data_IF_368249428198
#
_entry.id   IF_368249428198
#
_cell.length_a   1.000
_cell.length_b   1.000
_cell.length_c   1.000
_cell.angle_alpha   90.00
_cell.angle_beta   90.00
_cell.angle_gamma   90.00
#
_symmetry.space_group_name_H-M   'P 1'
#
loop_
_entity.id
_entity.type
_entity.pdbx_description
1 polymer ?
#
# COMPACT_ATOMS: atom_id res chain seq x y z
N UNK A 1 10.46 33.13 -2.25
CA UNK A 1 9.11 33.59 -1.99
C UNK A 1 8.74 35.05 -1.83
N UNK A 2 8.13 36.48 -2.46
CA UNK A 2 8.48 37.42 -1.83
C UNK A 2 7.41 37.22 -0.38
N UNK A 3 7.90 38.38 -0.14
CA UNK A 3 6.82 38.62 1.11
C UNK A 3 5.26 39.04 0.94
N UNK A 4 5.29 39.53 -0.34
CA UNK A 4 3.70 40.40 -0.71
C UNK A 4 3.35 38.91 -1.32
N UNK A 5 3.85 37.82 -1.88
CA UNK A 5 3.09 36.41 -2.10
C UNK A 5 2.42 35.38 -1.28
N UNK A 6 3.76 35.54 0.17
CA UNK A 6 3.25 35.47 1.50
C UNK A 6 1.71 35.60 2.01
N UNK A 7 1.89 36.95 1.67
CA UNK A 7 0.39 37.66 1.98
C UNK A 7 -0.97 37.56 1.07
N UNK A 8 -0.76 37.14 -0.11
CA UNK A 8 -1.41 37.12 -0.87
C UNK A 8 -1.88 35.51 -0.47
N UNK A 9 -1.49 34.74 -0.02
CA UNK A 9 -1.94 33.07 0.17
C UNK A 9 -2.44 33.39 1.21
N UNK A 10 -1.91 34.25 2.84
CA UNK A 10 -2.63 33.93 3.69
C UNK A 10 -4.22 34.71 3.78
N UNK A 11 -4.30 35.32 2.82
CA UNK A 11 -5.25 36.44 2.20
C UNK A 11 -6.17 35.45 1.87
N UNK A 12 -6.03 34.53 0.71
CA UNK A 12 -6.95 33.80 0.24
C UNK A 12 -7.30 32.36 1.29
N UNK A 13 -6.47 32.01 2.15
CA UNK A 13 -7.22 31.48 2.95
C UNK A 13 -7.75 31.49 4.44
N UNK A 14 -8.01 32.74 4.17
CA UNK A 14 -8.49 33.72 5.75
C UNK A 14 -8.10 33.68 6.88
N UNK A 15 -6.30 33.29 6.80
CA UNK A 15 -5.25 32.95 7.66
C UNK A 15 -4.44 34.31 7.86
N UNK A 16 -4.01 35.03 9.76
CA UNK A 16 -3.38 35.81 9.84
C UNK A 16 -2.08 35.30 10.59
N UNK A 17 -1.30 36.16 10.17
CA UNK A 17 0.04 36.13 11.04
C UNK A 17 0.36 37.17 11.73
N UNK A 18 0.99 37.12 13.17
CA UNK A 18 1.12 38.21 14.17
C UNK A 18 1.91 39.14 13.46
N UNK A 19 1.84 40.36 13.83
CA UNK A 19 3.07 41.18 12.71
C UNK A 19 4.07 41.12 13.43
N UNK A 20 4.65 40.73 14.71
CA UNK A 20 6.21 40.39 15.19
C UNK A 20 6.23 39.31 14.93
N UNK A 21 5.64 38.38 14.40
CA UNK A 21 6.33 36.82 13.93
C UNK A 21 6.09 36.55 12.19
N UNK A 22 5.90 37.84 11.60
CA UNK A 22 5.51 37.74 10.26
C UNK A 22 6.86 37.61 9.36
N UNK A 23 8.21 38.03 10.09
CA UNK A 23 9.80 38.04 9.72
C UNK A 23 9.86 36.18 10.04
N UNK A 24 10.12 36.25 10.80
CA UNK A 24 10.18 34.73 11.31
C UNK A 24 9.75 34.09 10.19
N UNK A 25 8.27 33.97 10.31
CA UNK A 25 7.02 32.84 9.53
C UNK A 25 7.63 33.14 7.98
N UNK A 26 7.99 34.40 7.00
CA UNK A 26 8.03 34.55 5.97
C UNK A 26 9.68 33.71 5.71
N UNK A 27 10.61 33.74 6.52
CA UNK A 27 12.06 32.74 6.28
C UNK A 27 11.44 31.52 6.46
N UNK A 28 10.84 30.80 7.25
CA UNK A 28 10.19 29.23 7.28
C UNK A 28 10.12 29.25 6.38
N UNK A 29 8.74 30.11 4.81
CA UNK A 29 7.60 29.93 3.93
C UNK A 29 9.48 29.82 3.43
N UNK A 30 9.74 30.64 3.39
CA UNK A 30 11.32 31.08 2.19
C UNK A 30 11.46 29.79 2.19
N UNK A 31 12.17 29.03 3.43
CA UNK A 31 13.45 28.03 3.70
C UNK A 31 12.84 26.79 2.84
N UNK A 32 11.25 26.79 3.28
CA UNK A 32 10.47 25.35 2.40
C UNK A 32 10.21 25.31 0.87
N UNK A 33 10.32 26.60 0.60
CA UNK A 33 10.02 26.76 -1.04
C UNK A 33 11.66 26.34 -1.60
N UNK A 34 12.47 26.99 -1.15
CA UNK A 34 13.68 26.79 -1.76
C UNK A 34 14.09 25.31 -1.67
N UNK A 35 13.91 24.44 -0.43
CA UNK A 35 13.81 22.83 -0.44
C UNK A 35 13.16 22.13 -1.50
N UNK A 36 11.67 22.88 -1.95
CA UNK A 36 10.46 22.24 -2.69
C UNK A 36 11.36 22.64 -3.98
N UNK A 37 12.31 23.62 -4.15
CA UNK A 37 12.86 23.80 -5.66
C UNK A 37 13.89 23.40 -5.89
N UNK A 38 14.82 23.36 -4.86
CA UNK A 38 16.39 22.01 -4.97
C UNK A 38 15.47 20.56 -4.71
N UNK A 39 14.41 20.10 -4.35
CA UNK A 39 13.25 18.78 -4.92
C UNK A 39 13.28 18.69 -6.64
N UNK A 40 12.60 19.89 -6.99
CA UNK A 40 12.12 19.58 -8.79
C UNK A 40 13.35 20.00 -9.54
N UNK A 41 14.64 20.32 -8.93
CA UNK A 41 15.26 19.88 -9.65
C UNK A 41 16.38 18.98 -9.99
N UNK A 42 15.89 17.58 -9.29
CA UNK A 42 16.77 16.90 -8.63
C UNK A 42 15.67 15.93 -9.83
N UNK A 43 16.57 14.69 -10.75
CA UNK A 43 16.03 13.61 -11.47
C UNK A 43 14.65 12.92 -11.52
N UNK A 44 13.38 13.05 -11.94
CA UNK A 44 13.12 11.84 -11.71
C UNK A 44 13.19 10.38 -11.87
N UNK A 45 13.40 9.80 -10.92
CA UNK A 45 13.40 8.35 -10.67
C UNK A 45 12.45 7.51 -10.56
N UNK A 46 12.32 6.73 -12.02
CA UNK A 46 10.87 6.15 -11.95
C UNK A 46 11.48 4.59 -12.13
N UNK A 47 11.00 3.83 -11.49
CA UNK A 47 11.79 2.19 -11.29
C UNK A 47 10.56 1.78 -12.48
N UNK A 48 11.30 0.93 -13.53
CA UNK A 48 10.85 0.28 -14.43
C UNK A 48 10.50 -0.86 -14.27
N UNK A 49 9.18 -1.55 -14.46
CA UNK A 49 9.02 -3.07 -13.90
C UNK A 49 9.65 -3.48 -15.44
N UNK A 50 10.78 -5.25 -15.17
CA UNK A 50 10.63 -5.65 -16.13
C UNK A 50 9.55 -6.77 -16.13
N UNK A 51 8.69 -6.26 -16.86
CA UNK A 51 7.46 -7.06 -17.98
C UNK A 51 7.91 -8.36 -18.83
N UNK A 52 9.08 -8.64 -19.26
CA UNK A 52 9.74 -9.36 -19.75
C UNK A 52 9.81 -10.53 -19.16
N UNK A 53 10.93 -10.36 -17.95
CA UNK A 53 10.89 -11.52 -16.63
C UNK A 53 9.79 -11.91 -16.10
N UNK A 54 8.88 -11.13 -15.61
CA UNK A 54 7.99 -10.93 -15.01
C UNK A 54 6.50 -10.17 -15.53
N UNK A 55 6.02 -11.35 -16.50
CA UNK A 55 4.86 -11.27 -17.04
C UNK A 55 3.36 -11.55 -16.24
N UNK A 56 2.92 -10.51 -16.41
CA UNK A 56 1.48 -10.52 -15.45
C UNK A 56 0.50 -11.03 -16.65
N UNK A 57 -0.59 -12.35 -15.64
CA UNK A 57 -1.16 -13.04 -16.54
C UNK A 57 -2.59 -12.77 -15.41
N UNK A 58 -3.62 -13.21 -16.79
CA UNK A 58 -4.85 -13.04 -16.21
C UNK A 58 -5.56 -11.95 -15.43
N UNK A 59 -5.14 -10.56 -15.27
CA UNK A 59 -5.54 -9.28 -14.57
C UNK A 59 -7.13 -9.47 -14.97
N UNK A 60 -7.73 -9.65 -13.82
CA UNK A 60 -9.32 -9.35 -13.89
C UNK A 60 -9.93 -9.21 -12.48
N UNK A 61 -11.15 -8.54 -12.06
CA UNK A 61 -11.73 -8.82 -11.24
C UNK A 61 -12.52 -10.24 -10.99
N UNK A 62 -12.73 -10.58 -9.64
CA UNK A 62 -12.94 -11.69 -9.84
C UNK A 62 -14.14 -11.81 -9.81
N UNK A 63 -15.07 -13.23 -10.36
CA UNK A 63 -16.38 -13.56 -10.19
C UNK A 63 -16.53 -13.63 -8.73
N UNK A 64 -17.74 -13.43 -8.58
CA UNK A 64 -18.44 -13.59 -7.04
C UNK A 64 -18.16 -14.97 -6.57
N UNK A 65 -18.40 -16.10 -7.37
CA UNK A 65 -18.09 -17.65 -6.80
C UNK A 65 -16.23 -17.65 -6.86
N UNK A 66 -15.45 -16.83 -7.00
CA UNK A 66 -13.73 -16.63 -7.42
C UNK A 66 -13.92 -15.82 -5.92
N UNK A 67 -14.52 -15.09 -4.75
CA UNK A 67 -14.69 -14.56 -3.90
C UNK A 67 -14.09 -15.89 -2.30
N UNK A 68 -13.23 -15.14 -1.66
CA UNK A 68 -13.03 -15.92 -0.44
C UNK A 68 -13.21 -15.05 0.31
N UNK A 69 -13.98 -15.51 1.65
CA UNK A 69 -14.09 -14.62 2.60
C UNK A 69 -14.82 -13.31 2.69
N UNK A 70 -16.07 -13.34 1.91
CA UNK A 70 -17.08 -12.41 1.53
C UNK A 70 -15.90 -11.43 0.14
N UNK A 71 -15.58 -10.53 0.27
CA UNK A 71 -15.11 -10.06 -0.86
C UNK A 71 -13.62 -9.79 -0.76
N UNK A 72 -12.73 -10.73 -0.34
CA UNK A 72 -11.16 -10.39 0.20
C UNK A 72 -10.26 -9.94 -1.30
N UNK A 73 -10.33 -10.47 -2.55
CA UNK A 73 -9.83 -9.91 -3.13
C UNK A 73 -10.51 -8.88 -4.19
N UNK A 74 -9.15 -7.63 -4.51
CA UNK A 74 -9.54 -6.52 -5.16
C UNK A 74 -9.48 -7.11 -6.73
N UNK A 75 -8.18 -7.50 -7.11
CA UNK A 75 -8.20 -8.37 -8.47
C UNK A 75 -7.43 -9.40 -8.12
N UNK A 76 -7.41 -10.65 -9.13
CA UNK A 76 -6.94 -11.50 -9.46
C UNK A 76 -5.95 -11.96 -10.67
N UNK A 77 -5.24 -11.66 -10.63
CA UNK A 77 -4.36 -12.12 -11.90
C UNK A 77 -2.73 -12.51 -11.04
N UNK A 78 -1.82 -13.57 -11.91
CA UNK A 78 -0.75 -14.27 -11.36
C UNK A 78 0.62 -13.40 -12.02
N UNK A 79 1.33 -13.38 -11.42
CA UNK A 79 3.01 -13.27 -11.21
C UNK A 79 3.87 -14.07 -11.18
N UNK A 80 4.51 -15.21 -11.94
CA UNK A 80 5.77 -15.94 -11.72
C UNK A 80 6.82 -15.78 -10.48
N UNK A 81 7.17 -15.55 -10.33
CA UNK A 81 8.75 -15.19 -9.33
C UNK A 81 9.78 -15.83 -9.67
N UNK A 82 10.81 -15.42 -9.20
CA UNK A 82 12.05 -15.94 -10.10
C UNK A 82 12.16 -17.47 -10.08
N UNK A 83 12.83 -17.56 -11.74
CA UNK A 83 12.08 -18.88 -11.70
C UNK A 83 14.02 -20.06 -11.46
N UNK A 84 15.14 -18.84 -11.50
CA UNK A 84 16.27 -19.79 -10.38
C UNK A 84 16.03 -19.84 -9.21
N UNK A 85 14.51 -18.96 -8.23
CA UNK A 85 14.40 -19.63 -6.45
C UNK A 85 14.83 -18.48 -6.54
N UNK A 86 14.81 -18.63 -4.71
CA UNK A 86 15.18 -17.77 -4.17
C UNK A 86 14.35 -18.17 -2.45
N UNK A 87 14.69 -17.27 -1.43
CA UNK A 87 14.00 -17.47 0.02
C UNK A 87 12.78 -17.22 0.20
N UNK A 88 12.07 -16.94 -0.76
CA UNK A 88 10.60 -17.22 -0.82
C UNK A 88 10.06 -17.91 -2.25
N UNK A 89 10.79 -19.16 -2.89
CA UNK A 89 10.42 -20.24 -3.73
C UNK A 89 9.23 -21.09 -3.48
N UNK A 90 8.09 -21.23 -3.78
CA UNK A 90 6.98 -21.78 -3.86
C UNK A 90 5.89 -20.94 -2.51
N UNK A 91 6.51 -19.73 -2.46
CA UNK A 91 5.33 -18.81 -1.70
C UNK A 91 4.62 -18.07 -2.37
N UNK A 92 3.29 -18.20 -1.77
CA UNK A 92 2.38 -17.18 -2.58
C UNK A 92 1.89 -15.93 -1.67
N UNK A 93 1.58 -14.87 -2.84
CA UNK A 93 1.74 -13.78 -1.77
C UNK A 93 0.29 -13.25 -2.56
N UNK A 94 -0.38 -12.28 -1.70
CA UNK A 94 -1.42 -10.99 -2.03
C UNK A 94 -0.60 -9.80 -1.74
N UNK A 95 -0.99 -8.77 -2.13
CA UNK A 95 -0.57 -7.38 -1.68
C UNK A 95 -1.75 -6.86 -1.38
N UNK A 96 -1.71 -5.57 -0.40
CA UNK A 96 -2.79 -4.59 -0.29
C UNK A 96 -3.30 -4.28 -1.82
N UNK A 97 -4.13 -3.31 -1.56
CA UNK A 97 -4.72 -2.70 -3.26
C UNK A 97 -4.06 -1.68 -3.34
N UNK A 98 -3.16 -1.03 -2.52
CA UNK A 98 -2.57 0.21 -2.27
C UNK A 98 -1.33 -0.03 -2.53
N UNK A 99 -0.73 -0.96 -2.81
CA UNK A 99 0.34 -1.01 -3.34
C UNK A 99 0.58 -1.32 -5.11
N UNK A 100 1.16 -0.62 -5.40
CA UNK A 100 1.83 -0.15 -6.96
C UNK A 100 2.31 -1.43 -7.56
N UNK A 101 0.94 -2.18 -8.86
CA UNK A 101 1.74 -3.07 -9.46
C UNK A 101 1.22 -2.86 -10.53
N UNK A 102 2.82 -2.53 -11.47
CA UNK A 102 2.31 -2.20 -12.97
C UNK A 102 1.33 -3.25 -13.93
N UNK A 103 0.49 -2.44 -14.84
CA UNK A 103 -0.76 -2.85 -15.41
C UNK A 103 -1.97 -3.53 -14.69
N UNK A 104 -2.13 -3.49 -13.00
CA UNK A 104 -3.06 -3.99 -12.30
C UNK A 104 -3.84 -2.75 -11.88
N UNK A 105 -4.74 -2.08 -12.50
CA UNK A 105 -5.90 -1.31 -11.79
C UNK A 105 -6.04 -1.69 -9.93
N UNK A 106 -6.01 -0.36 -9.59
CA UNK A 106 -5.91 -0.03 -7.96
C UNK A 106 -7.29 0.61 -7.54
N UNK A 107 -7.98 0.09 -7.06
CA UNK A 107 -9.44 0.47 -6.43
C UNK A 107 -9.21 1.74 -4.81
N UNK A 108 -8.19 1.25 -4.32
CA UNK A 108 -7.91 1.57 -2.58
C UNK A 108 -9.34 1.86 -1.81
N UNK A 109 -10.01 0.70 -1.98
CA UNK A 109 -11.14 0.10 -1.28
C UNK A 109 -12.58 1.65 -1.86
N UNK A 110 -12.36 2.38 -2.70
CA UNK A 110 -13.35 3.37 -3.20
C UNK A 110 -13.51 3.67 -4.61
N UNK A 111 -15.16 3.82 -4.37
CA UNK A 111 -15.97 4.06 -5.79
C UNK A 111 -15.95 5.29 -6.29
N UNK A 112 -15.32 6.49 -5.30
CA UNK A 112 -15.16 7.73 -5.22
C UNK A 112 -14.42 8.78 -6.04
N UNK A 113 -13.54 8.01 -6.77
CA UNK A 113 -12.40 8.03 -7.56
C UNK A 113 -12.22 6.89 -8.88
N UNK A 114 -12.15 7.68 -9.83
CA UNK A 114 -12.11 6.40 -10.84
C UNK A 114 -10.64 5.33 -10.24
N UNK A 115 -10.52 4.29 -10.89
CA UNK A 115 -9.29 3.72 -10.84
C UNK A 115 -8.47 3.77 -11.42
N UNK A 116 -7.32 3.92 -11.13
CA UNK A 116 -5.90 4.45 -12.01
C UNK A 116 -4.97 3.07 -12.29
N UNK A 117 -4.03 2.95 -13.35
CA UNK A 117 -3.53 1.70 -13.70
C UNK A 117 -2.38 2.53 -13.23
N UNK A 118 -1.35 1.82 -12.47
CA UNK A 118 0.41 2.23 -12.37
C UNK A 118 1.21 1.76 -13.43
N UNK A 119 2.32 2.56 -14.21
CA UNK A 119 2.87 1.82 -14.77
C UNK A 119 4.28 1.33 -14.20
N UNK A 120 4.19 1.12 -13.14
CA UNK A 120 4.97 1.21 -12.20
C UNK A 120 5.32 0.03 -11.24
N UNK A 121 6.23 -0.81 -10.79
CA UNK A 121 5.44 -1.50 -9.65
C UNK A 121 6.72 -0.85 -8.30
N UNK A 122 5.74 -0.81 -7.28
CA UNK A 122 6.31 -0.44 -5.88
C UNK A 122 7.85 -1.60 -5.81
N UNK A 123 8.72 -1.31 -4.91
CA UNK A 123 9.72 -1.94 -5.19
C UNK A 123 9.79 -3.43 -4.24
N UNK A 124 8.80 -3.40 -3.05
CA UNK A 124 7.95 -4.15 -2.39
C UNK A 124 7.73 -5.43 -3.65
N UNK A 125 6.84 -5.35 -4.54
CA UNK A 125 6.71 -6.14 -5.65
C UNK A 125 7.85 -7.31 -6.64
N UNK A 126 8.59 -6.24 -6.86
CA UNK A 126 9.83 -6.35 -7.49
C UNK A 126 10.95 -7.18 -6.99
N UNK A 127 11.10 -6.53 -5.46
CA UNK A 127 11.82 -7.66 -4.59
C UNK A 127 11.06 -8.96 -3.86
N UNK A 128 9.80 -8.98 -4.21
CA UNK A 128 9.01 -10.32 -3.80
C UNK A 128 9.19 -11.19 -5.04
N UNK A 129 9.05 -10.82 -6.19
CA UNK A 129 9.42 -11.72 -7.23
C UNK A 129 11.08 -12.34 -7.38
N UNK A 130 11.97 -10.75 -6.95
CA UNK A 130 13.30 -11.56 -7.09
C UNK A 130 13.61 -12.39 -6.14
N UNK A 131 12.86 -12.96 -4.88
CA UNK A 131 13.02 -13.79 -4.06
C UNK A 131 12.34 -14.94 -3.84
N UNK A 132 11.58 -15.05 -5.39
CA UNK A 132 10.58 -16.38 -6.11
C UNK A 132 9.56 -16.30 -5.31
N UNK A 133 9.00 -15.61 -4.90
CA UNK A 133 7.57 -15.50 -4.61
C UNK A 133 6.60 -15.33 -5.78
N UNK A 134 5.59 -16.15 -5.97
CA UNK A 134 4.78 -16.26 -6.82
C UNK A 134 3.39 -14.90 -6.55
N UNK A 135 2.62 -14.37 -7.16
CA UNK A 135 1.98 -13.16 -6.46
C UNK A 135 0.56 -13.52 -6.94
N UNK A 136 -0.54 -13.66 -6.47
CA UNK A 136 -1.38 -14.29 -7.02
C UNK A 136 -2.67 -12.83 -7.06
N UNK A 137 -2.46 -11.55 -6.59
CA UNK A 137 -3.52 -10.78 -6.69
C UNK A 137 -3.61 -9.68 -5.84
N UNK A 138 -4.43 -8.48 -5.73
CA UNK A 138 -4.68 -7.98 -4.88
C UNK A 138 -5.43 -7.67 -4.08
N UNK A 139 -5.43 -7.64 -2.56
CA UNK A 139 -6.55 -7.83 -1.59
C UNK A 139 -6.92 -6.73 -1.14
N UNK A 140 -8.68 -6.61 -0.67
CA UNK A 140 -9.18 -5.56 -0.52
C UNK A 140 -9.05 -4.77 0.52
N UNK A 141 -8.86 -3.51 0.47
CA UNK A 141 -8.68 -2.78 1.42
C UNK A 141 -9.93 -1.72 2.08
N UNK A 142 -9.96 -1.35 3.48
CA UNK A 142 -10.91 -0.71 3.62
C UNK A 142 -10.59 1.07 2.94
N UNK A 143 -11.70 1.25 2.91
CA UNK A 143 -11.86 2.89 2.02
C UNK A 143 -11.04 4.32 2.39
N UNK A 144 -10.07 4.08 1.44
CA UNK A 144 -8.65 4.71 1.15
C UNK A 144 -7.38 4.32 2.22
N UNK A 145 -7.85 3.16 2.92
CA UNK A 145 -7.44 2.64 4.15
C UNK A 145 -7.40 3.39 6.14
N UNK A 146 -8.64 3.97 5.56
CA UNK A 146 -9.11 4.83 6.63
C UNK A 146 -10.42 4.12 7.72
N UNK A 147 -10.19 3.07 7.77
CA UNK A 147 -10.94 2.18 8.94
C UNK A 147 -10.36 1.08 9.55
N UNK A 148 -10.27 0.35 10.71
CA UNK A 148 -9.61 -0.77 10.93
C UNK A 148 -10.64 -1.70 10.94
N UNK A 149 -11.83 -1.63 10.62
CA UNK A 149 -13.27 -2.68 10.08
C UNK A 149 -13.08 -3.33 8.72
N UNK A 150 -14.10 -4.01 8.51
CA UNK A 150 -13.88 -4.91 7.42
C UNK A 150 -15.33 -4.28 6.10
N UNK A 151 -15.91 -3.37 6.51
CA UNK A 151 -17.41 -3.32 5.97
C UNK A 151 -16.72 -1.48 5.27
N UNK A 152 -16.01 -0.85 5.17
CA UNK A 152 -16.06 0.55 4.39
C UNK A 152 -15.48 0.20 3.07
N UNK A 153 -15.04 -0.80 2.72
CA UNK A 153 -14.68 -0.89 1.12
C UNK A 153 -15.85 -1.16 0.17
N UNK A 154 -15.70 -0.08 -0.71
CA UNK A 154 -16.96 -0.33 -1.86
C UNK A 154 -16.84 -1.49 -2.65
N UNK A 155 -15.80 -2.45 -2.64
CA UNK A 155 -15.97 -3.74 -3.27
C UNK A 155 -16.43 -4.73 -2.48
N UNK A 156 -17.01 -4.03 -0.77
CA UNK A 156 -18.09 -4.90 -0.18
C UNK A 156 -16.88 -5.80 1.20
N UNK A 157 -17.95 -6.09 2.21
CA UNK A 157 -17.47 -6.78 3.47
C UNK A 157 -16.37 -7.89 3.12
N UNK A 158 -14.78 -8.02 3.99
CA UNK A 158 -14.71 -9.25 4.05
C UNK A 158 -14.66 -9.61 5.09
N UNK A 159 -14.81 -10.58 5.51
CA UNK A 159 -15.39 -11.73 6.94
C UNK A 159 -13.98 -12.37 6.82
N UNK A 160 -14.27 -12.44 8.68
CA UNK A 160 -12.72 -13.34 9.33
C UNK A 160 -13.28 -14.47 9.36
N UNK A 161 -12.19 -15.67 8.22
CA UNK A 161 -12.50 -17.22 8.14
C UNK A 161 -12.69 -17.63 9.68
N UNK A 162 -12.05 -17.17 10.60
CA UNK A 162 -12.19 -17.89 11.68
C UNK A 162 -13.14 -17.74 12.71
N UNK A 163 -14.52 -16.53 12.56
CA UNK A 163 -15.18 -16.11 12.75
C UNK A 163 -16.20 -15.73 12.21
N UNK A 164 -17.24 -16.70 11.34
CA UNK A 164 -17.91 -16.20 10.52
C UNK A 164 -18.80 -15.34 10.62
N UNK A 165 -19.40 -14.42 9.58
CA UNK A 165 -20.11 -12.93 10.49
C UNK A 165 -19.74 -12.35 11.07
N UNK A 166 -18.02 -12.03 11.59
CA UNK A 166 -17.70 -11.60 12.28
C UNK A 166 -16.74 -10.64 11.28
N UNK A 167 -15.70 -9.10 11.96
CA UNK A 167 -15.08 -8.50 10.62
C UNK A 167 -13.46 -9.23 11.21
N UNK A 168 -13.17 -9.01 9.45
CA UNK A 168 -11.63 -9.61 9.27
C UNK A 168 -10.81 -8.38 10.05
N UNK A 169 -10.93 -7.24 10.62
CA UNK A 169 -10.31 -6.04 10.79
C UNK A 169 -9.55 -5.50 9.47
N UNK A 170 -9.01 -4.10 9.44
CA UNK A 170 -8.87 -3.40 8.59
C UNK A 170 -7.32 -2.40 8.57
N UNK A 171 -7.08 -1.84 8.31
CA UNK A 171 -7.64 -1.53 6.53
C UNK A 171 -6.94 -2.74 6.03
N UNK A 172 -6.30 -3.61 6.19
CA UNK A 172 -5.61 -4.62 5.08
C UNK A 172 -6.72 -5.95 5.41
N UNK A 173 -7.78 -5.84 5.37
CA UNK A 173 -9.40 -6.76 5.89
C UNK A 173 -8.83 -8.09 4.63
N UNK A 174 -9.05 -7.82 3.26
CA UNK A 174 -8.70 -8.74 2.58
C UNK A 174 -7.36 -9.85 2.64
N UNK A 175 -6.36 -8.94 2.92
CA UNK A 175 -4.89 -9.69 2.75
C UNK A 175 -5.06 -10.66 4.21
N UNK A 176 -5.30 -10.29 5.14
CA UNK A 176 -5.36 -10.79 6.29
C UNK A 176 -6.38 -11.99 6.26
N UNK A 177 -7.55 -11.88 5.94
CA UNK A 177 -8.29 -13.35 5.62
C UNK A 177 -7.69 -14.27 4.37
N UNK A 178 -7.16 -13.82 3.88
CA UNK A 178 -6.63 -15.04 2.53
C UNK A 178 -5.44 -15.77 3.49
N UNK A 179 -4.76 -14.93 4.37
CA UNK A 179 -4.15 -15.52 4.91
C UNK A 179 -4.08 -16.51 5.93
N UNK A 180 -5.11 -16.13 6.79
CA UNK A 180 -6.03 -16.98 8.23
C UNK A 180 -6.64 -17.60 7.36
N UNK A 181 -7.15 -18.00 5.98
CA UNK A 181 -8.01 -18.92 5.72
C UNK A 181 -6.95 -20.06 4.45
N UNK A 182 -5.59 -19.46 4.93
CA UNK A 182 -5.11 -20.73 3.85
C UNK A 182 -4.79 -20.57 2.31
N UNK A 183 -5.04 -19.37 2.13
CA UNK A 183 -5.51 -19.09 0.44
C UNK A 183 -4.22 -18.54 -0.71
N UNK A 184 -3.57 -17.60 0.50
CA UNK A 184 -1.90 -17.24 0.18
C UNK A 184 -1.42 -17.93 1.63
N UNK A 185 -0.01 -17.83 1.11
CA UNK A 185 1.22 -18.01 2.08
C UNK A 185 1.25 -16.58 3.26
N UNK A 186 1.42 -15.24 2.34
CA UNK A 186 1.95 -14.59 2.69
C UNK A 186 1.21 -12.81 2.44
N UNK A 187 0.85 -12.22 2.97
CA UNK A 187 0.27 -10.97 2.26
C UNK A 187 1.25 -9.54 2.95
N UNK A 188 1.03 -8.65 2.38
CA UNK A 188 1.71 -7.46 2.16
C UNK A 188 0.67 -6.38 2.30
N UNK A 189 1.19 -5.44 3.33
CA UNK A 189 0.20 -4.66 3.34
C UNK A 189 0.81 -3.00 4.14
N UNK A 190 0.17 -2.26 4.66
CA UNK A 190 0.41 -1.19 5.36
C UNK A 190 0.09 -0.47 6.72
N UNK A 191 0.61 -0.39 7.55
CA UNK A 191 0.18 0.18 8.75
C UNK A 191 1.15 1.53 9.47
N UNK A 192 -0.30 2.31 9.66
CA UNK A 192 0.34 3.79 10.27
C UNK A 192 -0.67 3.63 11.68
N UNK A 193 -1.64 3.50 11.59
CA UNK A 193 -2.62 3.56 12.72
C UNK A 193 -2.94 1.70 13.25
N UNK A 194 -2.61 0.74 12.91
CA UNK A 194 -3.12 -0.53 13.52
C UNK A 194 -3.12 -1.57 11.91
N UNK A 195 -3.37 -1.08 10.53
CA UNK A 195 -3.95 -1.13 9.12
C UNK A 195 -3.18 -2.83 9.45
N UNK A 196 -2.34 -3.18 9.60
CA UNK A 196 -1.31 -4.87 10.00
C UNK A 196 -1.95 -5.61 11.34
N UNK A 197 -1.84 -4.56 12.18
CA UNK A 197 -1.98 -5.41 13.69
C UNK A 197 -3.57 -5.37 13.88
N UNK A 198 -4.43 -4.89 13.77
CA UNK A 198 -5.59 -4.72 13.77
C UNK A 198 -6.31 -6.80 13.17
N UNK A 199 -6.08 -6.50 11.68
CA UNK A 199 -6.59 -7.78 11.24
C UNK A 199 -6.12 -8.68 11.54
N UNK A 200 -4.34 -8.88 11.93
CA UNK A 200 -4.12 -9.88 12.17
C UNK A 200 -4.26 -10.24 13.21
N UNK A 201 -4.09 -9.55 14.38
CA UNK A 201 -5.14 -9.78 15.60
C UNK A 201 -6.60 -11.00 15.43
N UNK A 202 -7.26 -9.89 14.90
CA UNK A 202 -8.67 -10.55 14.64
C UNK A 202 -8.99 -11.77 13.70
N UNK A 203 -8.21 -11.79 12.72
CA UNK A 203 -7.84 -12.98 12.13
C UNK A 203 -6.94 -13.98 12.67
N UNK A 204 -6.02 -14.01 13.47
CA UNK A 204 -5.29 -15.00 14.59
C UNK A 204 -4.08 -14.86 13.34
N UNK A 205 -3.66 -14.49 12.50
CA UNK A 205 -2.42 -14.22 11.69
C UNK A 205 -0.90 -13.90 12.78
N UNK A 206 0.12 -14.31 12.35
CA UNK A 206 1.51 -13.78 12.60
C UNK A 206 1.73 -12.33 11.89
N UNK A 207 2.35 -11.69 12.47
CA UNK A 207 3.03 -10.25 12.16
C UNK A 207 4.74 -10.87 12.11
N UNK A 208 5.16 -10.89 11.67
CA UNK A 208 6.54 -11.01 11.20
C UNK A 208 7.73 -9.97 11.68
N UNK A 209 8.31 -9.94 12.70
CA UNK A 209 8.78 -9.06 13.43
C UNK A 209 10.22 -8.57 12.28
N UNK A 210 9.83 -7.15 12.04
CA UNK A 210 10.80 -6.77 10.92
C UNK A 210 11.92 -6.02 11.06
N UNK A 211 12.96 -6.08 10.21
CA UNK A 211 13.70 -5.18 10.53
C UNK A 211 13.56 -4.63 9.22
N UNK A 212 12.26 -3.45 9.40
CA UNK A 212 11.78 -2.63 8.59
C UNK A 212 12.42 -1.46 8.01
N UNK A 213 13.98 -1.19 8.50
CA UNK A 213 14.63 -0.01 8.39
C UNK A 213 15.41 -0.26 7.55
N UNK A 214 15.86 -1.73 7.51
CA UNK A 214 16.81 -1.75 6.24
C UNK A 214 16.21 -2.16 4.72
N UNK A 215 14.89 -2.23 4.71
CA UNK A 215 13.93 -1.80 3.57
C UNK A 215 13.83 -0.53 3.05
N UNK A 216 13.57 0.20 4.18
CA UNK A 216 13.58 1.87 3.85
C UNK A 216 14.89 2.34 3.35
N UNK A 217 15.99 2.20 3.83
CA UNK A 217 17.14 2.71 3.76
C UNK A 217 17.87 2.83 1.89
N UNK A 218 16.92 1.63 1.56
CA UNK A 218 17.29 0.92 -0.02
C UNK A 218 16.41 1.77 -1.17
N UNK A 219 15.24 2.19 -0.55
CA UNK A 219 14.49 2.92 -1.46
C UNK A 219 14.89 4.31 -1.67
N UNK A 220 15.24 5.22 -2.86
CA UNK A 220 15.45 6.58 -3.02
C UNK A 220 14.13 7.22 -2.67
N UNK A 221 14.55 8.26 -1.69
CA UNK A 221 13.50 9.12 -1.00
C UNK A 221 12.27 9.94 -1.71
N UNK A 222 12.67 9.76 -3.44
CA UNK A 222 11.29 10.09 -4.67
C UNK A 222 10.44 8.94 -4.56
N UNK A 223 10.98 7.52 -4.50
CA UNK A 223 9.98 6.55 -4.56
C UNK A 223 8.96 6.19 -3.38
N UNK A 224 8.63 7.21 -2.80
CA UNK A 224 7.80 7.63 -1.58
C UNK A 224 6.08 8.08 -1.89
N UNK A 225 6.60 9.05 -3.08
CA UNK A 225 5.43 9.40 -3.28
C UNK A 225 4.91 9.04 -4.17
N UNK A 226 4.79 8.12 -4.47
CA UNK A 226 4.07 6.87 -5.94
C UNK A 226 3.71 6.18 -5.58
N UNK A 227 5.10 5.38 -4.17
CA UNK A 227 4.38 3.69 -3.83
C UNK A 227 3.48 4.25 -2.53
N UNK A 228 2.87 4.93 -1.99
CA UNK A 228 2.28 5.83 -0.57
C UNK A 228 1.51 6.83 -1.52
N UNK A 229 0.43 6.36 -0.45
CA UNK A 229 -0.42 7.83 -0.75
C UNK A 229 -0.48 8.59 1.16
N UNK A 230 0.61 8.13 1.90
CA UNK A 230 0.73 8.31 2.85
C UNK A 230 2.25 8.38 3.55
N UNK A 231 3.09 9.60 4.16
CA UNK A 231 4.53 9.35 4.50
C UNK A 231 3.91 8.55 5.91
N UNK A 232 5.42 7.67 5.88
CA UNK A 232 5.43 6.91 7.51
C UNK A 232 4.78 5.09 7.26
N UNK A 233 4.19 5.03 5.93
CA UNK A 233 3.56 3.42 5.85
C UNK A 233 4.92 2.52 6.32
N UNK A 234 4.35 1.71 6.87
CA UNK A 234 5.22 0.76 7.27
C UNK A 234 5.15 -0.51 6.54
N UNK A 235 5.29 -0.64 6.27
CA UNK A 235 5.16 -1.97 5.40
C UNK A 235 5.71 -3.57 5.97
N UNK A 236 4.56 -4.67 6.20
CA UNK A 236 4.36 -5.64 6.99
C UNK A 236 3.57 -6.72 6.38
N UNK A 237 4.32 -8.05 6.78
CA UNK A 237 3.66 -9.12 5.93
C UNK A 237 2.92 -9.75 7.43
N UNK A 238 1.77 -10.57 6.89
CA UNK A 238 1.49 -11.40 7.36
C UNK A 238 1.72 -12.82 7.28
N UNK A 239 2.33 -13.49 7.93
CA UNK A 239 1.73 -15.25 7.85
C UNK A 239 1.45 -16.41 9.07
N UNK A 240 0.62 -17.05 8.39
CA UNK A 240 -0.18 -18.17 8.99
C UNK A 240 0.41 -18.97 10.18
N UNK A 241 -0.23 -18.85 11.35
CA UNK A 241 0.71 -19.48 12.37
C UNK A 241 0.45 -21.12 12.06
N UNK A 242 2.23 -21.55 12.11
CA UNK A 242 2.40 -22.95 11.93
C UNK A 242 1.50 -23.43 12.76
N UNK A 243 0.49 -24.60 12.18
CA UNK A 243 -0.49 -25.33 13.17
C UNK A 243 0.58 -26.38 13.76
N UNK A 244 0.12 -26.77 14.99
CA UNK A 244 0.59 -28.02 15.76
C UNK A 244 0.25 -29.05 15.10
#
# INVERSE_FOLDING_TARGET
VKKEDAQLLLDKFGLSVDPDDADDFHTLLAAVHDCAEDVAKLPDYQPVPDLSRYPRQNIRRPAPEEQDFGQAWAHKFFIKGNADGGPLAGKTVSLKDVIAVAGVPQLLGSDVIPSWTPITDATVVTRLLDAGADILGTSTCENFCHSTSSYTSAQGIVENPLAPGYSAGGSTSGGAALVAGGVVDITIGGDQGGSIRVPASLCGCMIAPEKTIECLADIPRRCWSEAHTWPGSVYRHFKRRCGE
#
